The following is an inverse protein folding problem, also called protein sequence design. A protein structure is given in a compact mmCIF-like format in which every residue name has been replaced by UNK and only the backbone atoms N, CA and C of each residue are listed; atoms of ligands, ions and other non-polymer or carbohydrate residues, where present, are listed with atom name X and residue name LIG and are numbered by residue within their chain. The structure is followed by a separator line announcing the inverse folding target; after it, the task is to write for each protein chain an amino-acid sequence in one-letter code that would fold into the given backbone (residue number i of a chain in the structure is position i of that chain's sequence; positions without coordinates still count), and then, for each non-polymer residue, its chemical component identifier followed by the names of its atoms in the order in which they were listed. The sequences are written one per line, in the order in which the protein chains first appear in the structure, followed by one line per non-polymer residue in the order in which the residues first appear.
data_IF_005064395563
#
_entry.id   IF_005064395563
#
_cell.length_a   1.000
_cell.length_b   1.000
_cell.length_c   1.000
_cell.angle_alpha   90.00
_cell.angle_beta   90.00
_cell.angle_gamma   90.00
#
_symmetry.space_group_name_H-M   'P 1'
#
loop_
_entity.id
_entity.type
_entity.pdbx_description
1 polymer ?
#
# COMPACT_ATOMS: atom_id res chain seq x y z
N UNK A 1 7.16 3.70 3.94
CA UNK A 1 6.32 2.87 4.26
C UNK A 1 6.50 1.38 3.75
N UNK A 2 5.86 0.36 4.13
CA UNK A 2 6.06 -0.57 4.04
C UNK A 2 4.37 -1.31 4.25
N UNK A 3 3.80 -1.75 2.37
CA UNK A 3 2.64 -2.87 3.03
C UNK A 3 2.99 -4.18 2.33
N UNK A 4 2.69 -4.87 3.56
CA UNK A 4 2.77 -6.65 3.29
C UNK A 4 1.38 -7.15 2.91
N UNK A 5 1.91 -7.84 1.84
CA UNK A 5 0.15 -8.03 1.29
C UNK A 5 -0.13 -9.68 1.18
N UNK A 6 1.35 -10.41 1.86
CA UNK A 6 1.46 -11.84 1.81
C UNK A 6 0.23 -12.84 2.31
N UNK A 7 -0.66 -12.19 3.50
CA UNK A 7 -1.91 -12.80 3.53
C UNK A 7 -3.15 -12.16 2.92
N UNK A 8 -3.07 -11.32 1.67
CA UNK A 8 -4.13 -11.59 0.67
C UNK A 8 -3.83 -11.77 -0.15
N UNK A 9 -5.38 -12.74 -0.42
CA UNK A 9 -5.66 -13.60 -1.34
C UNK A 9 -6.26 -13.25 -2.93
N UNK A 10 -6.89 -11.92 -2.41
CA UNK A 10 -7.33 -11.30 -3.53
C UNK A 10 -7.85 -9.80 -3.00
N UNK A 11 -7.89 -9.07 -4.36
CA UNK A 11 -8.50 -7.70 -4.08
C UNK A 11 -9.17 -7.32 -4.84
N UNK A 12 -10.45 -6.84 -4.48
CA UNK A 12 -11.08 -5.63 -4.90
C UNK A 12 -11.00 -4.37 -5.47
N UNK A 13 -12.30 -3.83 -6.11
CA UNK A 13 -11.82 -2.04 -6.34
C UNK A 13 -12.04 -1.54 -4.71
N UNK A 14 -12.27 -1.69 -3.54
CA UNK A 14 -12.03 -1.19 -2.59
C UNK A 14 -10.50 -1.06 -2.46
N UNK A 15 -9.92 -2.35 -2.31
CA UNK A 15 -8.88 -2.55 -1.95
C UNK A 15 -8.11 -1.78 -2.79
N UNK A 16 -8.08 -1.53 -3.93
CA UNK A 16 -7.25 -0.50 -4.67
C UNK A 16 -7.16 0.94 -4.55
N UNK A 17 -8.39 1.11 -4.28
CA UNK A 17 -8.58 2.21 -3.84
C UNK A 17 -7.58 2.61 -2.74
N UNK A 18 -8.12 1.80 -1.58
CA UNK A 18 -7.22 2.22 -0.29
C UNK A 18 -5.57 2.28 -0.77
N UNK A 19 -5.39 1.22 -1.77
CA UNK A 19 -3.92 1.40 -1.85
C UNK A 19 -3.58 2.76 -2.28
N UNK A 20 -3.90 3.29 -3.18
CA UNK A 20 -4.22 4.63 -4.24
C UNK A 20 -4.01 5.57 -2.74
N UNK A 21 -5.43 5.65 -1.91
CA UNK A 21 -5.25 6.63 -0.99
C UNK A 21 -3.67 6.89 0.31
N UNK A 22 -3.69 5.39 0.14
CA UNK A 22 -2.36 5.31 1.05
C UNK A 22 -0.80 5.70 0.51
N UNK A 23 -0.99 5.21 -1.11
CA UNK A 23 0.31 5.99 -1.93
C UNK A 23 0.50 7.81 -2.08
N UNK A 24 -0.92 8.55 -1.75
CA UNK A 24 -1.27 9.90 -1.86
C UNK A 24 -0.27 10.19 -0.37
N UNK A 25 -1.16 9.57 0.69
CA UNK A 25 -0.71 10.20 1.82
C UNK A 25 1.03 10.13 2.30
N UNK A 26 1.57 8.40 2.07
CA UNK A 26 2.71 8.43 2.18
C UNK A 26 3.54 9.66 0.63
N UNK A 27 3.34 9.86 -0.09
CA UNK A 27 4.14 10.16 -1.37
C UNK A 27 3.65 12.50 -0.80
N UNK A 28 2.54 12.34 -0.25
CA UNK A 28 2.29 14.17 1.05
C UNK A 28 3.53 14.31 1.96
N UNK A 29 3.42 13.02 2.51
CA UNK A 29 4.68 12.97 3.99
C UNK A 29 5.72 13.14 3.35
N UNK A 30 6.12 12.96 1.98
CA UNK A 30 7.53 12.28 1.88
C UNK A 30 8.54 11.04 1.70
N UNK A 31 7.14 10.11 2.07
CA UNK A 31 7.43 9.07 2.04
C UNK A 31 7.59 8.28 1.05
N UNK A 32 8.05 7.47 0.72
CA UNK A 32 8.05 6.35 -0.28
C UNK A 32 7.40 5.17 0.18
N UNK A 33 6.35 4.89 -0.73
CA UNK A 33 5.49 3.13 0.00
C UNK A 33 5.87 2.13 -0.68
N UNK A 34 6.00 1.33 -0.46
CA UNK A 34 6.42 -0.04 -0.88
C UNK A 34 5.31 -1.33 -0.60
N UNK A 35 4.78 -1.94 -2.05
CA UNK A 35 4.06 -3.11 -1.96
C UNK A 35 5.17 -4.46 -1.79
N UNK A 36 4.85 -5.50 -0.77
CA UNK A 36 5.77 -6.69 -1.12
C UNK A 36 5.09 -8.05 -0.70
N UNK A 37 5.54 -9.09 -1.51
CA UNK A 37 4.78 -10.10 -0.95
C UNK A 37 3.72 -10.18 -1.68
N UNK A 38 3.35 -9.68 -3.05
CA UNK A 38 2.18 -9.62 -3.78
C UNK A 38 2.30 -11.28 -4.37
N UNK A 39 0.79 -11.48 -4.46
CA UNK A 39 0.08 -13.01 -4.92
C UNK A 39 0.19 -12.81 -6.46
N UNK A 40 -0.50 -13.69 -6.96
CA UNK A 40 -0.65 -13.38 -8.64
C UNK A 40 -1.96 -12.98 -8.84
N UNK A 41 -2.77 -12.89 -8.12
CA UNK A 41 -4.34 -12.19 -8.51
C UNK A 41 -4.26 -11.10 -7.80
N UNK A 42 -3.80 -10.21 -7.04
CA UNK A 42 -3.07 -9.06 -6.49
C UNK A 42 -2.33 -8.40 -7.87
N UNK A 43 -1.26 -9.04 -8.38
CA UNK A 43 -0.46 -8.71 -9.07
C UNK A 43 -1.09 -8.08 -10.71
N UNK A 44 -2.70 -9.54 -10.63
CA UNK A 44 -2.97 -8.86 -11.91
C UNK A 44 -3.81 -8.43 -11.95
N UNK A 45 -4.57 -7.82 -10.89
CA UNK A 45 -5.42 -6.52 -10.60
C UNK A 45 -4.77 -5.13 -10.97
N UNK A 46 -3.48 -5.08 -10.10
CA UNK A 46 -3.05 -4.09 -10.43
C UNK A 46 -2.11 -3.78 -11.53
N UNK A 47 -2.17 -4.88 -12.68
CA UNK A 47 -1.69 -4.65 -14.20
C UNK A 47 -2.79 -4.34 -14.92
N UNK A 48 -4.26 -4.54 -14.48
CA UNK A 48 -5.28 -4.53 -15.36
C UNK A 48 -5.60 -3.20 -15.23
N UNK A 49 -5.40 -2.56 -13.73
CA UNK A 49 -5.60 -1.24 -13.69
C UNK A 49 -4.41 -0.34 -14.25
N UNK A 50 -3.30 -1.01 -14.37
CA UNK A 50 -2.28 0.59 -14.68
C UNK A 50 -1.60 0.89 -13.93
N UNK A 51 -1.87 0.01 -11.89
CA UNK A 51 -1.25 0.92 -10.78
C UNK A 51 -0.35 0.09 -10.80
N UNK A 52 0.74 -0.92 -11.32
CA UNK A 52 1.22 -1.92 -11.34
C UNK A 52 2.67 -0.93 -11.29
N UNK A 53 2.66 0.46 -12.46
CA UNK A 53 3.33 1.18 -12.80
C UNK A 53 3.52 2.26 -11.99
N UNK A 54 2.82 2.48 -11.03
CA UNK A 54 2.49 3.81 -10.03
C UNK A 54 2.90 3.42 -8.84
N UNK A 55 3.22 1.80 -8.45
CA UNK A 55 3.49 1.24 -6.89
C UNK A 55 4.86 0.60 -7.49
N UNK A 56 5.75 1.02 -6.19
CA UNK A 56 7.07 0.91 -5.61
C UNK A 56 7.05 -0.69 -5.30
N UNK A 57 6.79 -1.47 -6.39
CA UNK A 57 6.34 -3.01 -5.77
C UNK A 57 8.70 -3.84 -5.60
N UNK A 58 8.43 -4.05 -4.90
CA UNK A 58 9.65 -5.50 -4.32
C UNK A 58 8.96 -6.86 -3.61
N UNK A 59 10.02 -8.10 -4.26
CA UNK A 59 9.64 -9.26 -3.35
C UNK A 59 9.70 -9.40 -2.44
N UNK A 60 10.49 -8.69 -1.44
CA UNK A 60 10.65 -9.50 -0.02
C UNK A 60 11.31 -7.85 0.96
N UNK A 61 10.79 -8.16 1.78
CA UNK A 61 11.28 -6.59 2.97
C UNK A 61 13.12 -6.85 3.06
N UNK A 62 13.30 -7.86 2.79
CA UNK A 62 14.97 -8.27 2.42
C UNK A 62 15.65 -6.99 1.62
N UNK A 63 14.79 -6.53 0.89
CA UNK A 63 15.69 -5.40 -0.37
C UNK A 63 14.91 -3.90 -0.08
N UNK A 64 14.24 -3.55 1.11
CA UNK A 64 14.04 -2.51 1.48
C UNK A 64 14.68 -2.05 2.43
N UNK A 65 15.66 -1.20 1.79
CA UNK A 65 16.53 -0.07 3.13
C UNK A 65 15.58 0.87 3.75
N UNK A 66 15.25 0.01 4.76
CA UNK A 66 14.20 0.98 5.93
C UNK A 66 15.32 2.08 6.30
N UNK A 67 15.31 3.65 6.18
CA UNK A 67 15.85 4.73 6.82
C UNK A 67 14.38 5.03 8.06
N UNK A 68 14.76 4.53 9.24
CA UNK A 68 13.98 5.11 10.44
C UNK A 68 14.03 6.42 10.04
N UNK A 69 12.98 7.56 10.36
CA UNK A 69 12.99 8.64 9.99
C UNK A 69 12.42 8.70 11.29
N UNK A 70 13.48 9.36 11.79
CA UNK A 70 13.21 9.77 13.77
C UNK A 70 12.13 10.63 13.60
N UNK A 71 11.14 11.00 12.69
CA UNK A 71 10.10 11.63 12.89
C UNK A 71 8.76 10.65 12.21
N UNK A 72 8.48 9.10 12.66
CA UNK A 72 7.94 8.20 12.39
C UNK A 72 6.83 8.20 13.47
N UNK A 73 6.00 9.55 13.04
CA UNK A 73 4.60 9.04 13.28
C UNK A 73 3.87 7.89 12.96
N UNK A 74 3.90 7.03 13.35
CA UNK A 74 2.85 5.50 12.56
C UNK A 74 2.36 5.77 11.79
N UNK A 75 1.87 5.71 10.54
CA UNK A 75 0.97 5.55 9.69
C UNK A 75 -0.01 4.75 10.10
N UNK A 76 -0.15 4.68 11.64
CA UNK A 76 -1.06 4.06 12.28
C UNK A 76 -2.44 5.30 11.90
N UNK A 77 -2.99 5.94 10.47
CA UNK A 77 -4.40 5.52 10.67
C UNK A 77 -5.17 4.56 10.27
N UNK A 78 -5.63 3.90 11.60
CA UNK A 78 -6.91 3.00 11.67
C UNK A 78 -7.98 3.62 10.62
N UNK A 79 -8.22 2.93 9.68
CA UNK A 79 -9.68 3.25 8.85
C UNK A 79 -10.41 3.23 9.93
N UNK A 80 -10.83 4.54 10.02
CA UNK A 80 -11.84 4.94 11.05
C UNK A 80 -13.58 4.60 10.13
N UNK A 81 -14.21 3.84 10.63
CA UNK A 81 -15.44 2.85 10.08
C UNK A 81 -16.66 3.38 10.33
N UNK A 82 -16.54 5.12 10.98
CA UNK A 82 -17.65 5.92 11.04
C UNK A 82 -17.63 6.55 10.07
N UNK A 83 -18.61 6.98 9.12
CA UNK A 83 -19.40 7.61 8.54
C UNK A 83 -20.36 6.91 7.88
N UNK A 84 -21.85 6.49 8.47
CA UNK A 84 -23.15 6.33 7.62
C UNK A 84 -23.24 7.66 6.87
N UNK A 85 -23.54 6.75 5.39
CA UNK A 85 -23.80 8.05 3.91
C UNK A 85 -25.58 8.02 4.32
N UNK A 86 -25.74 9.37 4.86
CA UNK A 86 -27.14 9.66 4.82
C UNK A 86 -27.51 9.47 2.73
#
# INVERSE_FOLDING_TARGET
CVVDLATIHSINNYGLVTLVALHRIAKKNGCNLYLINLNDAVKYYLELTGLDRKFNIKHNVKNVKYKPDSKLNFCSHTVNQDKQII
#
